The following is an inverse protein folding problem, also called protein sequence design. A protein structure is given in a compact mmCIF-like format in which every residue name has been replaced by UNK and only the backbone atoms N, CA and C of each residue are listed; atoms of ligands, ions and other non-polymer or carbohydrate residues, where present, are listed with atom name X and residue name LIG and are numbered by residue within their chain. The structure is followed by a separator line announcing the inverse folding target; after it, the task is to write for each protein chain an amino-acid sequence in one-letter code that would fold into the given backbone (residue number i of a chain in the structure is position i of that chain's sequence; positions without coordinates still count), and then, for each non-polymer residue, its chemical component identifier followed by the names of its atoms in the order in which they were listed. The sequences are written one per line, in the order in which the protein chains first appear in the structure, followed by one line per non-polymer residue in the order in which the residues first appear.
data_IF_871347055495
#
_entry.id   IF_871347055495
#
_cell.length_a   1.000
_cell.length_b   1.000
_cell.length_c   1.000
_cell.angle_alpha   90.00
_cell.angle_beta   90.00
_cell.angle_gamma   90.00
#
_symmetry.space_group_name_H-M   'P 1'
#
loop_
_entity.id
_entity.type
_entity.pdbx_description
1 polymer ?
2 non-polymer ?
3 non-polymer ?
4 non-polymer ?
5 water ?
#
# COMPACT_ATOMS: atom_id res chain seq x y z
N UNK A 10 -13.80 2.23 13.09
CA UNK A 10 -13.19 0.91 12.90
C UNK A 10 -12.77 0.62 11.48
N UNK A 11 -11.52 0.18 11.36
CA UNK A 11 -11.00 -0.40 10.12
C UNK A 11 -11.80 -1.72 9.87
N UNK A 12 -12.44 -1.90 8.68
CA UNK A 12 -13.19 -3.15 8.45
C UNK A 12 -12.31 -4.40 8.46
N UNK A 13 -12.91 -5.50 8.91
CA UNK A 13 -12.27 -6.80 8.81
C UNK A 13 -12.29 -7.23 7.32
N UNK A 14 -11.48 -8.21 6.95
CA UNK A 14 -11.47 -8.67 5.56
C UNK A 14 -12.77 -9.35 5.19
N UNK A 15 -13.16 -9.32 3.90
CA UNK A 15 -14.38 -10.01 3.43
C UNK A 15 -14.15 -11.45 3.04
N UNK A 16 -12.89 -11.85 2.96
CA UNK A 16 -12.53 -13.18 2.51
C UNK A 16 -12.61 -14.25 3.59
N UNK A 17 -12.39 -15.51 3.18
CA UNK A 17 -12.53 -16.64 4.12
C UNK A 17 -11.38 -16.83 5.09
N UNK A 18 -10.23 -16.27 4.80
CA UNK A 18 -9.08 -16.47 5.67
C UNK A 18 -9.11 -15.49 6.80
N UNK A 19 -8.78 -15.97 7.97
CA UNK A 19 -8.31 -15.15 9.10
C UNK A 19 -7.00 -14.45 8.71
N UNK A 20 -6.71 -13.29 9.33
CA UNK A 20 -5.58 -12.42 8.98
C UNK A 20 -4.60 -12.21 10.13
N UNK A 21 -3.30 -12.42 9.85
CA UNK A 21 -2.21 -12.16 10.78
C UNK A 21 -1.45 -10.93 10.36
N UNK A 22 -0.70 -10.35 11.29
CA UNK A 22 0.11 -9.17 10.94
C UNK A 22 1.43 -9.21 11.66
N UNK A 23 2.52 -8.79 10.98
CA UNK A 23 3.79 -8.62 11.69
C UNK A 23 4.61 -7.57 10.98
N UNK A 24 5.75 -7.14 11.57
CA UNK A 24 6.66 -6.24 10.92
C UNK A 24 7.98 -6.90 10.63
N UNK A 25 8.58 -6.58 9.49
CA UNK A 25 9.91 -7.08 9.12
C UNK A 25 10.84 -5.97 8.67
N UNK A 26 12.02 -5.85 9.32
CA UNK A 26 13.04 -4.91 8.92
C UNK A 26 14.34 -5.67 8.66
N UNK A 27 14.81 -5.62 7.42
CA UNK A 27 16.06 -6.28 7.02
C UNK A 27 16.71 -5.65 5.77
N UNK A 28 18.01 -5.23 5.83
CA UNK A 28 18.79 -5.11 7.06
C UNK A 28 18.25 -4.01 7.97
N UNK A 29 19.00 -3.67 9.04
CA UNK A 29 18.59 -2.70 10.06
C UNK A 29 18.82 -1.23 9.62
N UNK A 30 19.44 -0.97 8.44
CA UNK A 30 19.91 0.39 8.08
C UNK A 30 18.82 1.19 7.31
N UNK A 31 19.11 2.49 7.03
CA UNK A 31 18.25 3.32 6.17
C UNK A 31 18.10 2.80 4.71
N UNK A 32 19.00 1.90 4.27
CA UNK A 32 19.03 1.28 2.94
C UNK A 32 18.40 -0.13 2.91
N UNK A 33 18.15 -0.69 4.09
CA UNK A 33 17.44 -1.97 4.19
C UNK A 33 15.96 -1.84 3.90
N UNK A 34 15.24 -2.98 3.96
CA UNK A 34 13.78 -3.06 3.76
C UNK A 34 13.07 -2.98 5.07
N UNK A 35 12.03 -2.11 5.16
CA UNK A 35 11.08 -2.14 6.25
C UNK A 35 9.69 -2.39 5.61
N UNK A 36 9.02 -3.44 6.05
CA UNK A 36 7.64 -3.68 5.61
C UNK A 36 6.73 -4.16 6.75
N UNK A 37 5.41 -3.91 6.62
CA UNK A 37 4.40 -4.56 7.43
C UNK A 37 3.79 -5.67 6.61
N UNK A 38 3.81 -6.87 7.15
CA UNK A 38 3.29 -8.05 6.46
C UNK A 38 1.84 -8.40 6.89
N UNK A 39 0.92 -8.54 5.93
CA UNK A 39 -0.44 -9.08 6.20
C UNK A 39 -0.53 -10.41 5.52
N UNK A 40 -1.12 -11.39 6.21
CA UNK A 40 -0.97 -12.78 5.73
C UNK A 40 -2.10 -13.63 6.22
N UNK A 41 -2.50 -14.68 5.46
CA UNK A 41 -3.51 -15.59 5.99
C UNK A 41 -3.02 -16.26 7.28
N UNK A 42 -3.79 -16.18 8.36
CA UNK A 42 -3.34 -16.71 9.66
C UNK A 42 -4.02 -18.03 10.09
N UNK A 43 -3.24 -18.86 10.79
CA UNK A 43 -3.70 -20.15 11.30
C UNK A 43 -4.77 -19.94 12.40
N UNK A 44 -4.53 -18.94 13.24
CA UNK A 44 -5.24 -18.67 14.47
C UNK A 44 -5.88 -17.31 14.38
N UNK A 45 -6.93 -17.11 15.18
CA UNK A 45 -7.77 -15.92 15.17
C UNK A 45 -8.05 -15.44 16.59
N UNK A 46 -7.13 -15.71 17.54
CA UNK A 46 -7.28 -15.32 18.94
C UNK A 46 -6.08 -14.51 19.45
N UNK A 47 -5.38 -13.84 18.55
CA UNK A 47 -4.30 -13.00 19.01
C UNK A 47 -4.85 -11.64 19.33
N UNK A 48 -4.05 -10.83 20.01
CA UNK A 48 -4.25 -9.38 20.13
C UNK A 48 -4.36 -8.74 18.76
N UNK A 49 -5.30 -7.77 18.63
CA UNK A 49 -5.42 -6.98 17.41
C UNK A 49 -4.16 -6.12 17.22
N UNK A 50 -3.89 -5.71 15.97
CA UNK A 50 -2.66 -4.99 15.65
C UNK A 50 -2.83 -3.47 15.93
N UNK A 51 -1.89 -2.88 16.66
CA UNK A 51 -1.80 -1.46 16.93
C UNK A 51 -1.53 -0.71 15.62
N UNK A 52 -2.45 0.23 15.27
CA UNK A 52 -2.53 0.91 13.97
C UNK A 52 -1.31 1.83 13.75
N UNK A 53 -1.03 2.72 14.70
CA UNK A 53 0.12 3.61 14.59
C UNK A 53 0.99 3.30 15.82
N UNK A 54 2.05 2.51 15.62
CA UNK A 54 2.78 1.92 16.76
C UNK A 54 3.74 2.82 17.57
N UNK A 55 4.05 4.06 17.11
CA UNK A 55 5.07 4.89 17.77
C UNK A 55 4.65 6.33 17.80
N UNK A 56 4.95 7.02 18.92
CA UNK A 56 4.67 8.45 19.09
C UNK A 56 5.24 9.28 17.93
N UNK A 57 6.39 8.88 17.38
CA UNK A 57 7.11 9.68 16.38
C UNK A 57 6.34 9.71 15.05
N UNK A 58 5.51 8.67 14.77
CA UNK A 58 4.63 8.71 13.57
C UNK A 58 3.65 9.89 13.68
N UNK A 59 3.11 10.12 14.87
CA UNK A 59 2.25 11.27 15.20
C UNK A 59 2.93 12.62 15.08
N UNK A 60 4.22 12.76 15.51
CA UNK A 60 5.01 13.98 15.27
C UNK A 60 5.16 14.19 13.76
N UNK A 61 5.51 13.13 13.04
CA UNK A 61 5.61 13.15 11.59
C UNK A 61 4.31 13.58 10.95
N UNK A 62 3.20 12.98 11.39
CA UNK A 62 1.89 13.33 10.84
C UNK A 62 1.55 14.80 11.04
N UNK A 63 1.88 15.36 12.19
CA UNK A 63 1.47 16.74 12.44
C UNK A 63 2.37 17.72 11.66
N UNK A 64 3.67 17.39 11.45
CA UNK A 64 4.53 18.15 10.51
C UNK A 64 3.91 18.10 9.11
N UNK A 65 3.52 16.90 8.61
CA UNK A 65 2.95 16.77 7.26
C UNK A 65 1.66 17.63 7.15
N UNK A 66 0.87 17.69 8.22
CA UNK A 66 -0.39 18.45 8.19
C UNK A 66 -0.17 19.96 8.40
N UNK A 67 1.06 20.34 8.71
CA UNK A 67 1.48 21.73 8.86
C UNK A 67 1.08 22.32 10.21
N UNK A 68 0.97 21.49 11.25
CA UNK A 68 0.64 21.96 12.58
C UNK A 68 1.88 21.87 13.48
N UNK A 69 1.76 22.35 14.74
CA UNK A 69 2.85 22.25 15.73
C UNK A 69 3.00 20.81 16.14
N UNK A 70 4.23 20.35 16.47
CA UNK A 70 4.45 18.96 16.88
C UNK A 70 3.63 18.57 18.13
N UNK A 71 3.19 19.56 18.96
CA UNK A 71 2.29 19.34 20.08
C UNK A 71 0.90 18.85 19.64
N UNK A 72 0.45 19.22 18.41
CA UNK A 72 -0.74 18.60 17.83
C UNK A 72 -0.54 17.10 17.61
N UNK A 73 0.71 16.68 17.39
CA UNK A 73 1.09 15.27 17.32
C UNK A 73 0.73 14.51 18.57
N UNK A 74 1.13 15.04 19.75
CA UNK A 74 0.70 14.60 21.08
C UNK A 74 -0.82 14.48 21.30
N UNK A 75 -1.60 15.40 20.75
CA UNK A 75 -3.08 15.31 20.82
C UNK A 75 -3.59 14.17 19.88
N UNK A 76 -3.06 14.11 18.64
CA UNK A 76 -3.36 13.00 17.70
C UNK A 76 -3.06 11.68 18.36
N UNK A 77 -1.89 11.60 19.04
CA UNK A 77 -1.50 10.43 19.81
C UNK A 77 -2.53 10.13 20.90
N UNK A 78 -2.93 11.12 21.70
CA UNK A 78 -3.97 10.96 22.72
C UNK A 78 -5.27 10.35 22.12
N UNK A 79 -5.70 10.85 20.96
CA UNK A 79 -6.96 10.42 20.32
C UNK A 79 -6.86 9.07 19.60
N UNK A 80 -5.71 8.75 18.99
CA UNK A 80 -5.58 7.66 18.00
C UNK A 80 -4.53 6.63 18.38
N UNK A 81 -3.81 6.90 19.47
CA UNK A 81 -2.62 6.13 19.85
C UNK A 81 -2.85 4.71 20.32
N UNK A 82 -4.08 4.38 20.71
CA UNK A 82 -4.40 3.02 21.18
C UNK A 82 -5.34 2.32 20.17
N UNK A 83 -5.71 3.01 19.08
CA UNK A 83 -6.51 2.42 18.00
C UNK A 83 -5.81 1.16 17.42
N UNK A 84 -6.56 0.09 17.18
CA UNK A 84 -6.08 -1.14 16.55
C UNK A 84 -6.69 -1.32 15.16
N UNK A 85 -6.21 -2.33 14.43
CA UNK A 85 -6.69 -2.75 13.14
C UNK A 85 -6.94 -4.26 13.23
N UNK A 86 -8.04 -4.80 12.65
CA UNK A 86 -8.40 -6.21 12.92
C UNK A 86 -7.54 -7.25 12.18
N UNK A 87 -6.30 -7.40 12.65
CA UNK A 87 -5.35 -8.42 12.21
C UNK A 87 -4.66 -8.98 13.44
N UNK A 88 -4.48 -10.29 13.47
CA UNK A 88 -3.92 -11.02 14.60
C UNK A 88 -2.42 -10.78 14.69
N UNK A 89 -1.97 -9.95 15.64
CA UNK A 89 -0.55 -9.59 15.74
C UNK A 89 0.30 -10.85 15.95
N UNK A 90 1.28 -11.12 15.06
CA UNK A 90 2.23 -12.23 15.21
C UNK A 90 1.61 -13.61 15.15
N UNK A 91 0.39 -13.73 14.60
CA UNK A 91 -0.27 -15.02 14.52
C UNK A 91 0.60 -15.93 13.63
N UNK A 92 0.61 -17.27 13.82
CA UNK A 92 1.30 -18.11 12.85
C UNK A 92 0.63 -18.03 11.46
N UNK A 93 1.43 -18.08 10.41
CA UNK A 93 0.97 -18.08 9.00
C UNK A 93 0.17 -19.35 8.73
N UNK A 94 -1.00 -19.23 8.08
CA UNK A 94 -1.77 -20.42 7.74
C UNK A 94 -0.96 -21.36 6.81
N UNK A 95 -0.72 -22.63 7.22
CA UNK A 95 0.12 -23.53 6.40
C UNK A 95 -0.66 -24.19 5.27
N UNK A 96 0.11 -24.83 4.38
CA UNK A 96 -0.34 -25.85 3.43
C UNK A 96 -0.75 -25.33 2.05
N UNK A 97 -0.31 -24.12 1.71
CA UNK A 97 -0.79 -23.40 0.53
C UNK A 97 0.20 -22.35 0.13
N UNK A 98 0.57 -22.30 -1.16
CA UNK A 98 1.39 -21.18 -1.67
C UNK A 98 0.48 -19.98 -1.97
N UNK A 99 0.87 -18.82 -1.46
CA UNK A 99 0.10 -17.56 -1.55
C UNK A 99 0.71 -16.59 -2.58
N UNK A 100 -0.12 -15.97 -3.46
CA UNK A 100 0.36 -14.83 -4.28
C UNK A 100 0.73 -13.63 -3.41
N UNK A 101 1.59 -12.77 -3.94
CA UNK A 101 2.19 -11.66 -3.18
C UNK A 101 1.95 -10.32 -3.81
N UNK A 102 1.48 -9.40 -2.98
CA UNK A 102 1.31 -8.01 -3.32
C UNK A 102 2.37 -7.21 -2.53
N UNK A 103 3.09 -6.38 -3.26
CA UNK A 103 3.92 -5.36 -2.63
C UNK A 103 3.07 -4.06 -2.72
N UNK A 104 2.92 -3.35 -1.61
CA UNK A 104 2.05 -2.19 -1.45
C UNK A 104 2.87 -0.93 -1.10
N UNK A 105 2.65 0.17 -1.87
CA UNK A 105 3.32 1.46 -1.71
C UNK A 105 2.39 2.56 -1.24
N UNK A 106 2.80 3.19 -0.13
CA UNK A 106 1.97 4.19 0.56
C UNK A 106 2.16 5.56 -0.09
N UNK A 107 1.21 6.45 0.16
CA UNK A 107 1.25 7.81 -0.35
C UNK A 107 2.19 8.72 0.43
N UNK A 108 2.24 9.99 -0.01
CA UNK A 108 3.01 11.05 0.63
C UNK A 108 2.39 11.37 2.00
N UNK A 109 3.22 11.51 3.03
CA UNK A 109 2.74 11.73 4.39
C UNK A 109 2.25 10.47 5.08
N UNK A 110 2.26 9.32 4.39
CA UNK A 110 1.79 8.07 5.01
C UNK A 110 2.98 7.24 5.45
N UNK A 111 2.82 5.97 5.67
CA UNK A 111 3.88 5.04 6.12
C UNK A 111 3.26 3.63 6.08
N UNK A 112 3.97 2.59 6.51
CA UNK A 112 3.55 1.23 6.19
C UNK A 112 2.18 0.78 6.76
N UNK A 113 1.71 1.42 7.84
CA UNK A 113 0.61 0.87 8.62
C UNK A 113 -0.76 1.40 8.17
N UNK A 114 -0.79 2.38 7.19
CA UNK A 114 -2.00 3.17 7.04
C UNK A 114 -2.96 2.69 5.93
N UNK A 115 -2.68 1.51 5.39
CA UNK A 115 -3.51 0.90 4.37
C UNK A 115 -3.85 -0.55 4.76
N UNK A 116 -4.12 -0.76 6.08
CA UNK A 116 -4.55 -2.07 6.61
C UNK A 116 -5.95 -2.50 6.09
N UNK A 117 -6.88 -1.60 5.86
CA UNK A 117 -8.20 -2.04 5.31
C UNK A 117 -7.95 -2.83 3.99
N UNK A 118 -7.11 -2.28 3.12
CA UNK A 118 -6.67 -2.97 1.89
C UNK A 118 -5.86 -4.26 2.17
N UNK A 119 -4.82 -4.16 2.98
CA UNK A 119 -3.91 -5.27 3.30
C UNK A 119 -4.58 -6.46 3.97
N UNK A 120 -5.42 -6.19 4.98
CA UNK A 120 -6.26 -7.18 5.67
C UNK A 120 -7.23 -7.81 4.66
N UNK A 121 -7.89 -6.98 3.82
CA UNK A 121 -8.86 -7.57 2.89
C UNK A 121 -8.17 -8.50 1.89
N UNK A 122 -7.02 -8.07 1.35
CA UNK A 122 -6.25 -8.89 0.42
C UNK A 122 -5.83 -10.19 1.10
N UNK A 123 -5.30 -10.11 2.36
CA UNK A 123 -4.86 -11.26 3.15
C UNK A 123 -5.99 -12.23 3.43
N UNK A 124 -7.18 -11.70 3.75
CA UNK A 124 -8.37 -12.53 3.97
C UNK A 124 -8.78 -13.32 2.72
N UNK A 125 -8.34 -12.90 1.49
CA UNK A 125 -8.65 -13.65 0.27
C UNK A 125 -7.52 -14.61 -0.17
N UNK A 126 -6.49 -14.75 0.68
CA UNK A 126 -5.40 -15.69 0.44
C UNK A 126 -4.13 -15.11 -0.14
N UNK A 127 -3.92 -13.79 0.00
CA UNK A 127 -2.70 -13.06 -0.38
C UNK A 127 -1.75 -12.87 0.79
N UNK A 128 -0.42 -12.90 0.52
CA UNK A 128 0.52 -12.27 1.45
C UNK A 128 0.75 -10.82 0.93
N UNK A 129 0.65 -9.84 1.83
CA UNK A 129 0.79 -8.42 1.51
C UNK A 129 1.99 -7.83 2.22
N UNK A 130 2.96 -7.32 1.45
CA UNK A 130 4.08 -6.59 2.01
C UNK A 130 3.91 -5.09 1.76
N UNK A 131 3.44 -4.38 2.80
CA UNK A 131 3.30 -2.93 2.77
C UNK A 131 4.64 -2.33 3.21
N UNK A 132 5.36 -1.79 2.21
CA UNK A 132 6.68 -1.19 2.41
C UNK A 132 6.59 0.12 3.17
N UNK A 133 7.63 0.42 3.93
CA UNK A 133 7.80 1.77 4.47
C UNK A 133 8.96 2.40 3.74
N UNK A 134 8.68 3.51 3.06
CA UNK A 134 9.67 4.17 2.22
C UNK A 134 10.63 5.07 3.03
N UNK A 135 11.90 5.14 2.59
CA UNK A 135 12.97 5.89 3.30
C UNK A 135 13.46 7.04 2.41
N UNK A 136 12.59 7.45 1.46
CA UNK A 136 12.83 8.53 0.50
C UNK A 136 12.46 9.89 1.08
N UNK A 137 12.01 9.95 2.36
CA UNK A 137 11.51 11.15 3.06
C UNK A 137 10.15 11.56 2.50
N UNK A 138 9.42 10.61 1.87
CA UNK A 138 8.03 10.80 1.52
C UNK A 138 7.14 10.32 2.66
N UNK A 139 7.63 9.40 3.54
CA UNK A 139 6.81 9.05 4.71
C UNK A 139 6.75 10.24 5.69
N UNK A 140 5.65 10.38 6.41
CA UNK A 140 5.54 11.30 7.55
C UNK A 140 6.72 11.08 8.50
N UNK A 141 6.97 9.81 8.86
CA UNK A 141 8.12 9.41 9.66
C UNK A 141 8.43 7.99 9.28
N UNK A 142 9.68 7.58 9.49
CA UNK A 142 10.15 6.18 9.41
C UNK A 142 11.35 6.04 10.37
N UNK A 143 11.79 4.81 10.65
CA UNK A 143 12.96 4.66 11.48
C UNK A 143 13.79 3.53 10.97
N UNK A 144 15.03 3.48 11.42
CA UNK A 144 16.02 2.48 11.08
C UNK A 144 17.08 2.60 12.19
N UNK A 145 18.19 1.84 12.07
CA UNK A 145 19.23 1.79 13.10
C UNK A 145 20.58 2.14 12.47
N UNK A 146 21.35 2.97 13.19
CA UNK A 146 22.65 3.45 12.71
C UNK A 146 23.61 2.31 12.42
N UNK A 147 23.53 1.26 13.25
CA UNK A 147 24.44 0.12 13.15
C UNK A 147 23.91 -1.01 13.99
N UNK A 148 24.65 -2.13 14.02
CA UNK A 148 24.19 -3.37 14.66
C UNK A 148 23.93 -3.18 16.15
N UNK A 149 24.83 -2.46 16.86
CA UNK A 149 24.71 -2.12 18.28
C UNK A 149 23.41 -1.37 18.58
N UNK A 150 23.09 -0.36 17.75
CA UNK A 150 21.87 0.44 17.89
C UNK A 150 20.64 -0.43 17.64
N UNK A 151 20.72 -1.35 16.67
CA UNK A 151 19.61 -2.27 16.37
C UNK A 151 19.35 -3.20 17.56
N UNK A 152 20.41 -3.78 18.12
CA UNK A 152 20.41 -4.73 19.24
C UNK A 152 19.76 -4.16 20.53
N UNK A 153 19.94 -2.86 20.79
CA UNK A 153 19.33 -2.23 21.98
C UNK A 153 18.06 -1.44 21.61
N UNK A 154 17.58 -1.58 20.37
CA UNK A 154 16.41 -0.85 19.88
C UNK A 154 16.53 0.66 20.01
N UNK A 155 17.72 1.21 19.70
CA UNK A 155 17.98 2.63 19.66
C UNK A 155 17.67 3.13 18.23
N UNK A 156 16.43 3.66 18.07
CA UNK A 156 15.85 4.02 16.77
C UNK A 156 16.36 5.38 16.31
N UNK A 157 16.70 5.50 15.03
CA UNK A 157 16.96 6.78 14.40
C UNK A 157 15.76 7.07 13.52
N UNK A 158 15.20 8.25 13.68
CA UNK A 158 13.97 8.60 12.96
C UNK A 158 14.30 9.50 11.78
N UNK A 159 13.62 9.29 10.68
CA UNK A 159 13.74 10.11 9.47
C UNK A 159 12.36 10.73 9.18
N UNK A 160 12.28 12.07 9.06
CA UNK A 160 10.98 12.76 8.94
C UNK A 160 10.71 13.25 7.51
N UNK A 161 9.43 13.42 7.14
CA UNK A 161 9.04 13.99 5.86
C UNK A 161 9.86 15.20 5.45
N UNK A 162 10.31 15.25 4.20
CA UNK A 162 11.00 16.40 3.60
C UNK A 162 10.00 17.29 2.87
N UNK A 163 10.03 18.58 3.22
CA UNK A 163 9.26 19.63 2.56
C UNK A 163 10.11 20.20 1.43
N UNK A 164 9.51 20.36 0.26
CA UNK A 164 10.27 20.83 -0.91
C UNK A 164 9.96 22.28 -1.21
N UNK A 165 10.99 23.02 -1.62
CA UNK A 165 10.84 24.29 -2.32
C UNK A 165 10.31 23.96 -3.73
N UNK A 166 9.53 24.89 -4.34
CA UNK A 166 8.96 24.74 -5.68
C UNK A 166 9.96 24.35 -6.76
N UNK A 167 11.21 24.83 -6.62
CA UNK A 167 12.34 24.55 -7.52
C UNK A 167 12.80 23.11 -7.44
N UNK A 168 12.48 22.42 -6.35
CA UNK A 168 12.94 21.04 -6.11
C UNK A 168 11.96 20.00 -6.58
N UNK A 169 10.72 20.41 -6.87
CA UNK A 169 9.58 19.50 -7.05
C UNK A 169 9.82 18.44 -8.11
N UNK A 170 10.07 18.83 -9.38
CA UNK A 170 10.22 17.88 -10.49
C UNK A 170 11.30 16.85 -10.17
N UNK A 171 12.51 17.37 -9.86
CA UNK A 171 13.68 16.58 -9.62
C UNK A 171 13.56 15.67 -8.39
N UNK A 172 13.21 16.23 -7.22
CA UNK A 172 13.16 15.43 -6.00
C UNK A 172 12.02 14.41 -6.06
N UNK A 173 10.82 14.80 -6.55
CA UNK A 173 9.75 13.81 -6.70
C UNK A 173 10.17 12.67 -7.58
N UNK A 174 10.90 12.95 -8.67
CA UNK A 174 11.35 11.88 -9.55
C UNK A 174 12.46 11.00 -8.91
N UNK A 175 13.44 11.59 -8.22
CA UNK A 175 14.39 10.81 -7.40
C UNK A 175 13.68 9.89 -6.38
N UNK A 176 12.63 10.40 -5.71
CA UNK A 176 11.84 9.62 -4.74
C UNK A 176 11.09 8.45 -5.35
N UNK A 177 10.45 8.64 -6.53
CA UNK A 177 9.66 7.54 -7.10
C UNK A 177 10.62 6.40 -7.57
N UNK A 178 11.85 6.79 -7.90
CA UNK A 178 12.84 5.80 -8.33
C UNK A 178 13.39 5.03 -7.13
N UNK A 179 13.70 5.73 -6.01
CA UNK A 179 14.03 5.03 -4.76
C UNK A 179 12.87 4.13 -4.28
N UNK A 180 11.66 4.66 -4.27
CA UNK A 180 10.44 3.86 -4.02
C UNK A 180 10.39 2.55 -4.84
N UNK A 181 10.62 2.60 -6.16
CA UNK A 181 10.60 1.42 -7.01
C UNK A 181 11.66 0.41 -6.56
N UNK A 182 12.90 0.92 -6.30
CA UNK A 182 14.02 0.10 -5.85
C UNK A 182 13.69 -0.58 -4.53
N UNK A 183 13.02 0.17 -3.64
CA UNK A 183 12.53 -0.32 -2.36
C UNK A 183 11.47 -1.40 -2.57
N UNK A 184 10.61 -1.26 -3.60
CA UNK A 184 9.65 -2.33 -3.93
C UNK A 184 10.32 -3.56 -4.47
N UNK A 185 11.28 -3.43 -5.40
CA UNK A 185 12.05 -4.60 -5.85
C UNK A 185 12.83 -5.25 -4.72
N UNK A 186 13.40 -4.43 -3.84
CA UNK A 186 14.23 -4.93 -2.76
C UNK A 186 13.38 -5.66 -1.75
N UNK A 187 12.18 -5.13 -1.45
CA UNK A 187 11.23 -5.86 -0.62
C UNK A 187 10.86 -7.20 -1.21
N UNK A 188 10.57 -7.27 -2.55
CA UNK A 188 10.28 -8.52 -3.25
C UNK A 188 11.41 -9.57 -3.14
N UNK A 189 12.64 -9.17 -3.44
CA UNK A 189 13.82 -10.01 -3.33
C UNK A 189 13.99 -10.51 -1.87
N UNK A 190 13.73 -9.63 -0.87
CA UNK A 190 13.74 -10.09 0.53
C UNK A 190 12.76 -11.24 0.76
N UNK A 191 11.47 -11.07 0.36
CA UNK A 191 10.41 -12.08 0.56
C UNK A 191 10.71 -13.34 -0.24
N UNK A 192 11.19 -13.18 -1.46
CA UNK A 192 11.55 -14.32 -2.29
C UNK A 192 12.68 -15.12 -1.66
N UNK A 193 13.70 -14.44 -1.07
CA UNK A 193 14.80 -15.14 -0.39
C UNK A 193 14.34 -15.89 0.85
N UNK A 194 13.46 -15.24 1.66
CA UNK A 194 12.87 -15.88 2.83
C UNK A 194 12.05 -17.12 2.38
N UNK A 195 11.35 -17.01 1.22
CA UNK A 195 10.60 -18.13 0.66
C UNK A 195 11.54 -19.26 0.25
N UNK A 196 12.65 -18.88 -0.42
CA UNK A 196 13.73 -19.78 -0.85
C UNK A 196 14.69 -20.18 0.29
N UNK A 197 14.21 -20.01 1.56
CA UNK A 197 14.79 -20.52 2.80
C UNK A 197 15.93 -19.77 3.47
N UNK A 198 16.46 -18.69 2.83
CA UNK A 198 17.54 -17.87 3.37
C UNK A 198 17.25 -17.45 4.83
N UNK A 199 18.14 -17.78 5.79
CA UNK A 199 17.89 -17.35 7.18
C UNK A 199 18.15 -15.85 7.25
N UNK A 200 17.17 -15.13 7.75
CA UNK A 200 17.20 -13.67 7.87
C UNK A 200 16.96 -13.36 9.36
N UNK A 201 17.82 -12.53 9.99
CA UNK A 201 17.55 -12.06 11.36
C UNK A 201 16.81 -10.71 11.32
N UNK A 202 15.50 -10.73 11.66
CA UNK A 202 14.67 -9.52 11.70
C UNK A 202 15.32 -8.52 12.67
N UNK A 203 15.52 -7.25 12.25
CA UNK A 203 16.16 -6.26 13.11
C UNK A 203 15.22 -5.90 14.24
N UNK A 204 13.93 -6.26 14.10
CA UNK A 204 12.94 -6.09 15.13
C UNK A 204 12.81 -7.38 15.93
N UNK A 205 12.86 -7.28 17.25
CA UNK A 205 12.71 -8.47 18.08
C UNK A 205 11.24 -8.80 18.30
N UNK A 206 10.62 -9.54 17.34
CA UNK A 206 9.20 -9.90 17.32
C UNK A 206 8.99 -11.43 17.41
N UNK A 207 7.90 -11.87 18.01
CA UNK A 207 7.64 -13.31 18.16
C UNK A 207 6.94 -13.91 16.92
N UNK A 208 7.56 -13.71 15.75
CA UNK A 208 7.14 -14.30 14.48
C UNK A 208 8.38 -14.82 13.80
N UNK A 209 8.56 -16.14 13.76
CA UNK A 209 9.61 -16.81 13.00
C UNK A 209 9.39 -16.66 11.49
N UNK A 210 10.28 -15.90 10.82
CA UNK A 210 10.29 -15.70 9.37
C UNK A 210 10.41 -17.00 8.62
N UNK A 211 10.95 -18.04 9.28
CA UNK A 211 11.07 -19.40 8.71
C UNK A 211 9.71 -20.00 8.26
N UNK A 212 8.59 -19.55 8.86
CA UNK A 212 7.22 -19.89 8.44
C UNK A 212 6.96 -19.61 6.98
N UNK A 213 7.57 -18.54 6.46
CA UNK A 213 7.37 -18.08 5.10
C UNK A 213 8.09 -18.95 4.04
N UNK A 214 9.00 -19.86 4.48
CA UNK A 214 9.66 -20.84 3.62
C UNK A 214 8.57 -21.66 2.91
N UNK A 215 8.65 -21.70 1.57
CA UNK A 215 7.78 -22.46 0.66
C UNK A 215 6.31 -22.01 0.72
N UNK A 216 6.09 -20.71 1.06
CA UNK A 216 4.74 -20.17 1.25
C UNK A 216 4.29 -19.18 0.14
N UNK A 217 5.17 -18.79 -0.79
CA UNK A 217 4.91 -17.83 -1.85
C UNK A 217 4.70 -18.49 -3.20
N UNK A 218 3.58 -18.17 -3.88
CA UNK A 218 3.40 -18.55 -5.28
C UNK A 218 4.28 -17.58 -6.09
N UNK A 219 5.53 -17.99 -6.33
CA UNK A 219 6.61 -17.11 -6.77
C UNK A 219 6.37 -16.41 -8.14
N UNK A 220 5.49 -16.95 -8.98
CA UNK A 220 5.11 -16.36 -10.27
C UNK A 220 3.93 -15.33 -10.12
N UNK A 221 3.25 -15.34 -8.99
CA UNK A 221 2.03 -14.55 -8.84
C UNK A 221 2.30 -13.34 -7.99
N UNK A 222 2.93 -12.34 -8.63
CA UNK A 222 3.40 -11.17 -7.94
C UNK A 222 2.80 -9.89 -8.53
N UNK A 223 2.25 -9.05 -7.68
CA UNK A 223 1.69 -7.77 -8.09
C UNK A 223 2.16 -6.65 -7.25
N UNK A 224 2.05 -5.43 -7.80
CA UNK A 224 2.44 -4.24 -7.07
C UNK A 224 1.18 -3.36 -7.05
N UNK A 225 0.82 -2.83 -5.85
CA UNK A 225 -0.32 -1.93 -5.66
C UNK A 225 0.14 -0.72 -4.83
N UNK A 226 -0.47 0.42 -5.08
CA UNK A 226 -0.17 1.55 -4.22
C UNK A 226 -1.09 2.70 -4.47
N UNK A 227 -1.13 3.60 -3.48
CA UNK A 227 -2.03 4.75 -3.47
C UNK A 227 -1.24 6.06 -3.65
N UNK A 228 -1.69 6.93 -4.58
CA UNK A 228 -1.27 8.32 -4.74
C UNK A 228 0.19 8.34 -5.24
N UNK A 229 1.15 8.82 -4.41
CA UNK A 229 2.57 8.64 -4.70
C UNK A 229 2.88 7.14 -4.94
N UNK A 230 2.26 6.28 -4.16
CA UNK A 230 2.39 4.85 -4.35
C UNK A 230 1.84 4.32 -5.66
N UNK A 231 0.90 5.05 -6.27
CA UNK A 231 0.31 4.70 -7.55
C UNK A 231 1.30 5.03 -8.64
N UNK A 232 2.09 6.12 -8.47
CA UNK A 232 3.23 6.36 -9.38
C UNK A 232 4.33 5.31 -9.17
N UNK A 233 4.52 4.85 -7.92
CA UNK A 233 5.51 3.80 -7.59
C UNK A 233 5.16 2.52 -8.31
N UNK A 234 3.86 2.19 -8.40
CA UNK A 234 3.38 1.05 -9.18
C UNK A 234 3.97 1.08 -10.55
N UNK A 235 3.84 2.22 -11.23
CA UNK A 235 4.19 2.35 -12.65
C UNK A 235 5.68 2.32 -12.81
N UNK A 236 6.41 3.05 -11.97
CA UNK A 236 7.88 3.03 -12.04
C UNK A 236 8.42 1.60 -11.83
N UNK A 237 7.90 0.92 -10.79
CA UNK A 237 8.24 -0.46 -10.40
C UNK A 237 8.04 -1.44 -11.57
N UNK A 238 6.83 -1.47 -12.17
CA UNK A 238 6.55 -2.32 -13.33
C UNK A 238 7.52 -2.09 -14.46
N UNK A 239 7.83 -0.83 -14.76
CA UNK A 239 8.75 -0.53 -15.87
C UNK A 239 10.21 -1.00 -15.57
N UNK A 240 10.56 -1.12 -14.29
CA UNK A 240 11.91 -1.52 -13.86
C UNK A 240 12.03 -3.01 -13.53
N UNK A 241 10.98 -3.67 -13.15
CA UNK A 241 11.11 -4.99 -12.54
C UNK A 241 10.03 -5.90 -13.11
N UNK A 242 10.46 -6.74 -14.06
CA UNK A 242 9.51 -7.60 -14.74
C UNK A 242 8.99 -8.78 -13.90
N UNK A 243 9.52 -8.96 -12.67
CA UNK A 243 9.06 -10.00 -11.74
C UNK A 243 7.64 -9.68 -11.30
N UNK A 244 7.29 -8.38 -11.29
CA UNK A 244 5.92 -7.94 -11.06
C UNK A 244 5.09 -8.15 -12.32
N UNK A 245 3.98 -8.88 -12.21
CA UNK A 245 3.22 -9.33 -13.39
C UNK A 245 2.07 -8.43 -13.75
N UNK A 246 1.63 -7.61 -12.78
CA UNK A 246 0.60 -6.62 -13.00
C UNK A 246 0.61 -5.62 -11.88
N UNK A 247 -0.02 -4.49 -12.10
CA UNK A 247 -0.12 -3.46 -11.06
C UNK A 247 -1.47 -2.79 -11.04
N UNK A 248 -1.84 -2.25 -9.88
CA UNK A 248 -3.07 -1.49 -9.61
C UNK A 248 -2.66 -0.18 -8.96
N UNK A 249 -2.92 0.95 -9.65
CA UNK A 249 -2.58 2.27 -9.18
C UNK A 249 -3.90 2.84 -8.61
N UNK A 250 -3.90 3.08 -7.29
CA UNK A 250 -5.07 3.60 -6.59
C UNK A 250 -4.94 5.10 -6.51
N UNK A 251 -5.77 5.83 -7.29
CA UNK A 251 -5.74 7.29 -7.39
C UNK A 251 -4.29 7.75 -7.52
N UNK A 252 -3.58 7.30 -8.56
CA UNK A 252 -2.15 7.58 -8.67
C UNK A 252 -1.95 9.10 -8.83
N UNK A 253 -0.92 9.63 -8.18
CA UNK A 253 -0.41 10.98 -8.42
C UNK A 253 0.79 10.80 -9.41
N UNK A 254 0.59 11.20 -10.68
CA UNK A 254 1.54 10.82 -11.78
C UNK A 254 2.72 11.76 -11.93
N UNK A 255 2.64 12.97 -11.38
CA UNK A 255 3.72 13.98 -11.43
C UNK A 255 5.17 13.41 -11.18
N UNK A 256 5.45 12.52 -10.16
CA UNK A 256 6.84 12.05 -9.96
C UNK A 256 7.52 11.32 -11.15
N UNK A 257 6.73 10.70 -12.05
CA UNK A 257 7.22 9.86 -13.16
C UNK A 257 8.02 10.62 -14.19
N UNK A 258 9.11 10.02 -14.65
CA UNK A 258 9.87 10.56 -15.77
C UNK A 258 9.15 10.29 -17.07
N UNK A 259 9.36 11.16 -18.09
CA UNK A 259 8.77 11.04 -19.44
C UNK A 259 9.05 9.70 -20.09
N UNK A 260 10.18 9.09 -19.70
CA UNK A 260 10.67 7.84 -20.25
C UNK A 260 9.84 6.63 -19.86
N UNK A 261 9.14 6.63 -18.69
CA UNK A 261 8.47 5.41 -18.19
C UNK A 261 7.26 5.00 -18.99
N UNK A 262 6.56 5.98 -19.59
CA UNK A 262 5.20 5.84 -20.12
C UNK A 262 5.09 4.80 -21.20
N UNK A 263 6.10 4.68 -22.08
CA UNK A 263 6.14 3.65 -23.11
C UNK A 263 6.76 2.31 -22.63
N UNK A 264 7.14 2.22 -21.34
CA UNK A 264 8.00 1.14 -20.84
C UNK A 264 7.22 0.22 -19.85
N UNK A 265 5.88 0.06 -20.00
CA UNK A 265 5.13 -0.73 -19.01
C UNK A 265 4.44 -1.88 -19.73
N UNK A 266 5.11 -3.04 -19.94
CA UNK A 266 4.43 -4.13 -20.66
C UNK A 266 3.33 -4.82 -19.85
N UNK A 267 3.34 -4.70 -18.53
CA UNK A 267 2.37 -5.42 -17.68
C UNK A 267 0.95 -4.80 -17.71
N UNK A 268 -0.10 -5.65 -17.49
CA UNK A 268 -1.45 -5.12 -17.24
C UNK A 268 -1.49 -4.11 -16.07
N UNK A 269 -2.24 -3.02 -16.27
CA UNK A 269 -2.28 -1.90 -15.34
C UNK A 269 -3.68 -1.41 -15.20
N UNK A 270 -4.13 -1.28 -13.94
CA UNK A 270 -5.49 -0.94 -13.54
C UNK A 270 -5.42 0.37 -12.74
N UNK A 271 -6.10 1.42 -13.22
CA UNK A 271 -6.23 2.68 -12.46
C UNK A 271 -7.57 2.68 -11.77
N UNK A 272 -7.56 2.85 -10.44
CA UNK A 272 -8.83 2.99 -9.70
C UNK A 272 -8.77 4.35 -9.08
N UNK A 273 -9.69 5.21 -9.53
CA UNK A 273 -9.67 6.61 -9.16
C UNK A 273 -10.79 7.05 -8.23
N UNK A 274 -10.50 8.08 -7.46
CA UNK A 274 -11.60 8.76 -6.77
C UNK A 274 -12.19 9.78 -7.72
N UNK A 275 -13.44 10.13 -7.49
CA UNK A 275 -14.08 11.19 -8.27
C UNK A 275 -13.46 12.57 -8.06
N UNK A 276 -13.16 12.93 -6.81
CA UNK A 276 -12.90 14.33 -6.48
C UNK A 276 -11.40 14.70 -6.51
N UNK A 277 -10.51 13.73 -6.47
CA UNK A 277 -9.07 14.06 -6.58
C UNK A 277 -8.60 14.48 -8.00
N UNK A 278 -9.04 13.74 -9.03
CA UNK A 278 -8.41 13.77 -10.36
C UNK A 278 -8.59 15.09 -11.12
N UNK A 279 -7.68 15.36 -12.02
CA UNK A 279 -7.64 16.61 -12.79
C UNK A 279 -6.99 16.30 -14.13
N UNK A 280 -7.26 17.12 -15.17
CA UNK A 280 -6.71 16.86 -16.50
C UNK A 280 -5.24 16.47 -16.63
N UNK A 281 -4.30 17.26 -16.04
CA UNK A 281 -2.87 17.00 -16.14
C UNK A 281 -2.55 15.55 -15.71
N UNK A 282 -3.20 15.09 -14.64
CA UNK A 282 -3.06 13.75 -14.10
C UNK A 282 -3.66 12.70 -15.01
N UNK A 283 -4.89 12.89 -15.50
CA UNK A 283 -5.53 11.92 -16.43
C UNK A 283 -4.74 11.78 -17.75
N UNK A 284 -4.25 12.91 -18.30
CA UNK A 284 -3.40 12.90 -19.54
C UNK A 284 -2.18 11.97 -19.33
N UNK A 285 -1.50 12.08 -18.15
CA UNK A 285 -0.38 11.22 -17.83
C UNK A 285 -0.78 9.73 -17.75
N UNK A 286 -1.91 9.40 -17.09
CA UNK A 286 -2.50 8.03 -17.11
C UNK A 286 -2.72 7.52 -18.57
N UNK A 287 -3.31 8.36 -19.42
CA UNK A 287 -3.58 8.02 -20.83
C UNK A 287 -2.31 7.82 -21.67
N UNK A 288 -1.20 8.47 -21.27
CA UNK A 288 0.13 8.25 -21.85
C UNK A 288 0.63 6.81 -21.61
N UNK A 289 0.04 6.09 -20.61
CA UNK A 289 0.40 4.71 -20.35
C UNK A 289 -0.31 3.77 -21.33
N UNK A 290 -1.35 4.25 -22.03
CA UNK A 290 -2.14 3.43 -22.95
C UNK A 290 -1.40 3.16 -24.26
N UNK A 291 -1.54 1.95 -24.78
CA UNK A 291 -1.01 1.50 -26.07
C UNK A 291 -1.86 0.31 -26.53
N UNK A 292 -2.11 0.07 -27.85
CA UNK A 292 -3.08 -0.99 -28.24
C UNK A 292 -2.66 -2.40 -27.85
N UNK A 293 -1.35 -2.65 -27.69
CA UNK A 293 -0.88 -3.97 -27.27
C UNK A 293 -0.91 -4.14 -25.72
N UNK A 294 -1.20 -3.05 -24.94
CA UNK A 294 -1.22 -3.08 -23.48
C UNK A 294 -2.59 -3.31 -22.90
N UNK A 295 -2.66 -4.11 -21.83
CA UNK A 295 -3.85 -4.24 -21.02
C UNK A 295 -3.96 -3.05 -20.02
N UNK A 296 -5.01 -2.22 -20.22
CA UNK A 296 -5.30 -1.04 -19.40
C UNK A 296 -6.76 -0.96 -19.06
N UNK A 297 -7.03 -0.65 -17.80
CA UNK A 297 -8.39 -0.46 -17.25
C UNK A 297 -8.39 0.74 -16.33
N UNK A 298 -9.53 1.44 -16.30
CA UNK A 298 -9.71 2.61 -15.44
C UNK A 298 -11.14 2.68 -14.99
N UNK A 299 -11.32 2.84 -13.69
CA UNK A 299 -12.62 3.09 -13.09
C UNK A 299 -12.50 4.24 -12.11
N UNK A 300 -13.64 4.90 -11.86
CA UNK A 300 -13.76 5.97 -10.89
C UNK A 300 -14.88 5.60 -9.90
N UNK A 301 -14.56 5.69 -8.61
CA UNK A 301 -15.56 5.50 -7.58
C UNK A 301 -16.37 6.83 -7.43
N UNK A 302 -17.70 6.81 -7.76
CA UNK A 302 -18.64 7.91 -7.57
C UNK A 302 -18.67 8.34 -6.11
N UNK A 303 -18.60 9.64 -5.86
CA UNK A 303 -18.77 10.18 -4.51
C UNK A 303 -17.50 10.17 -3.69
N UNK A 304 -16.36 9.65 -4.27
CA UNK A 304 -15.15 9.41 -3.46
C UNK A 304 -14.11 10.52 -3.49
N UNK A 305 -13.34 10.58 -2.42
CA UNK A 305 -12.22 11.50 -2.24
C UNK A 305 -10.90 10.74 -2.23
N UNK A 306 -9.77 11.48 -2.41
CA UNK A 306 -8.43 10.90 -2.41
C UNK A 306 -8.17 9.90 -1.27
N UNK A 307 -8.57 10.27 -0.04
CA UNK A 307 -8.27 9.48 1.15
C UNK A 307 -9.25 8.34 1.39
N UNK A 308 -10.30 8.15 0.50
CA UNK A 308 -11.12 6.92 0.61
C UNK A 308 -10.26 5.58 0.53
N UNK A 309 -9.03 5.64 0.00
CA UNK A 309 -8.17 4.42 -0.12
C UNK A 309 -7.34 4.20 1.15
N UNK A 310 -7.25 5.23 2.01
CA UNK A 310 -6.41 5.05 3.22
C UNK A 310 -7.26 4.82 4.48
N UNK A 311 -6.64 4.27 5.55
CA UNK A 311 -7.35 3.94 6.80
C UNK A 311 -7.91 5.17 7.51
N UNK A 312 -7.46 6.37 7.11
CA UNK A 312 -7.90 7.60 7.74
C UNK A 312 -9.39 7.76 7.52
N UNK A 313 -9.93 7.21 6.39
CA UNK A 313 -11.35 7.23 6.05
C UNK A 313 -12.20 6.46 7.08
N UNK A 314 -11.58 5.61 7.90
CA UNK A 314 -12.33 4.88 8.95
C UNK A 314 -12.05 5.37 10.34
N UNK A 315 -11.14 6.36 10.48
CA UNK A 315 -10.64 6.77 11.80
C UNK A 315 -11.54 7.77 12.52
N UNK A 316 -12.43 8.48 11.78
CA UNK A 316 -13.36 9.45 12.37
C UNK A 316 -14.83 9.12 11.97
N UNK A 317 -15.76 9.84 12.59
CA UNK A 317 -17.18 9.83 12.23
C UNK A 317 -17.47 10.53 10.90
N UNK A 318 -18.72 10.38 10.40
CA UNK A 318 -19.17 10.91 9.11
C UNK A 318 -18.99 12.41 8.95
N UNK A 319 -19.37 13.23 9.95
CA UNK A 319 -19.32 14.70 9.85
C UNK A 319 -17.89 15.23 9.93
N UNK A 320 -17.12 14.81 10.94
CA UNK A 320 -15.73 15.24 11.06
C UNK A 320 -14.98 14.71 9.86
N UNK A 321 -15.28 13.47 9.46
CA UNK A 321 -14.64 12.85 8.31
C UNK A 321 -14.78 13.67 7.04
N UNK A 322 -16.02 14.12 6.73
CA UNK A 322 -16.30 14.92 5.54
C UNK A 322 -15.58 16.29 5.56
N UNK A 323 -15.56 16.91 6.73
CA UNK A 323 -14.90 18.18 7.03
C UNK A 323 -13.41 18.12 6.74
N UNK A 324 -12.70 17.09 7.26
CA UNK A 324 -11.26 16.93 7.10
C UNK A 324 -10.88 16.36 5.73
N UNK A 325 -11.90 16.19 4.83
CA UNK A 325 -11.76 15.61 3.48
C UNK A 325 -11.22 14.18 3.58
N UNK A 326 -11.63 13.43 4.63
CA UNK A 326 -11.22 12.03 4.80
C UNK A 326 -12.30 11.13 4.26
N UNK A 327 -13.50 11.68 4.07
CA UNK A 327 -14.65 10.92 3.59
C UNK A 327 -15.34 11.69 2.48
N UNK A 328 -15.90 11.00 1.50
CA UNK A 328 -16.69 11.63 0.44
C UNK A 328 -18.16 11.46 0.65
N UNK A 329 -18.96 11.69 -0.39
CA UNK A 329 -20.42 11.47 -0.30
C UNK A 329 -20.76 9.99 -0.16
N UNK A 330 -19.94 9.14 -0.75
CA UNK A 330 -20.07 7.69 -0.63
C UNK A 330 -19.67 7.23 0.78
N UNK A 331 -20.38 6.21 1.30
CA UNK A 331 -19.94 5.44 2.45
C UNK A 331 -18.54 4.77 2.25
N UNK A 332 -17.66 4.91 3.24
CA UNK A 332 -16.27 4.49 3.17
C UNK A 332 -16.12 2.97 2.97
N UNK A 333 -16.97 2.17 3.66
CA UNK A 333 -17.02 0.71 3.53
C UNK A 333 -17.45 0.32 2.13
N UNK A 334 -18.51 1.00 1.62
CA UNK A 334 -18.99 0.80 0.24
C UNK A 334 -17.86 1.04 -0.78
N UNK A 335 -17.16 2.20 -0.66
CA UNK A 335 -16.07 2.61 -1.57
C UNK A 335 -14.87 1.62 -1.50
N UNK A 336 -14.38 1.30 -0.29
CA UNK A 336 -13.24 0.35 -0.19
C UNK A 336 -13.62 -1.05 -0.73
N UNK A 337 -14.90 -1.51 -0.50
CA UNK A 337 -15.35 -2.81 -1.04
C UNK A 337 -15.27 -2.80 -2.54
N UNK A 338 -15.69 -1.73 -3.20
CA UNK A 338 -15.57 -1.60 -4.66
C UNK A 338 -14.13 -1.69 -5.13
N UNK A 339 -13.25 -0.95 -4.46
CA UNK A 339 -11.86 -0.87 -4.87
C UNK A 339 -11.18 -2.26 -4.64
N UNK A 340 -11.44 -2.90 -3.49
CA UNK A 340 -10.85 -4.20 -3.11
C UNK A 340 -11.37 -5.35 -3.93
N UNK A 341 -12.68 -5.35 -4.27
CA UNK A 341 -13.29 -6.40 -5.13
C UNK A 341 -12.87 -6.30 -6.58
N UNK A 342 -12.96 -5.09 -7.17
CA UNK A 342 -12.45 -4.86 -8.51
C UNK A 342 -10.94 -5.20 -8.57
N UNK A 343 -10.14 -4.84 -7.54
CA UNK A 343 -8.71 -5.26 -7.47
C UNK A 343 -8.56 -6.80 -7.53
N UNK A 344 -9.30 -7.52 -6.67
CA UNK A 344 -9.33 -9.00 -6.64
C UNK A 344 -9.62 -9.64 -7.97
N UNK A 345 -10.61 -9.12 -8.70
CA UNK A 345 -10.98 -9.66 -10.02
C UNK A 345 -9.79 -9.39 -11.00
N UNK A 346 -9.23 -8.17 -10.99
CA UNK A 346 -8.13 -7.82 -11.86
C UNK A 346 -6.92 -8.72 -11.60
N UNK A 347 -6.62 -8.96 -10.31
CA UNK A 347 -5.48 -9.80 -9.91
C UNK A 347 -5.70 -11.24 -10.38
N UNK A 348 -6.92 -11.76 -10.23
CA UNK A 348 -7.23 -13.14 -10.67
C UNK A 348 -6.92 -13.32 -12.20
N UNK A 349 -7.36 -12.37 -13.01
CA UNK A 349 -7.20 -12.35 -14.46
C UNK A 349 -5.71 -12.32 -14.84
N UNK A 350 -4.91 -11.43 -14.23
CA UNK A 350 -3.57 -11.19 -14.74
C UNK A 350 -2.49 -11.97 -13.96
N UNK A 351 -2.86 -12.60 -12.82
CA UNK A 351 -1.95 -13.53 -12.17
C UNK A 351 -2.32 -14.98 -12.42
N UNK A 352 -3.49 -15.21 -13.00
CA UNK A 352 -3.92 -16.57 -13.34
C UNK A 352 -4.30 -17.35 -12.11
N UNK A 353 -5.04 -16.70 -11.19
CA UNK A 353 -5.47 -17.34 -9.93
C UNK A 353 -6.69 -18.25 -10.17
N UNK A 354 -6.82 -19.30 -9.36
CA UNK A 354 -7.89 -20.28 -9.49
C UNK A 354 -8.84 -20.10 -8.33
N UNK A 355 -9.32 -18.88 -8.19
CA UNK A 355 -10.24 -18.51 -7.11
C UNK A 355 -11.55 -18.04 -7.75
N UNK A 356 -12.41 -17.38 -6.98
CA UNK A 356 -13.74 -16.98 -7.46
C UNK A 356 -13.85 -15.46 -7.62
N UNK A 357 -12.71 -14.79 -7.76
CA UNK A 357 -12.67 -13.35 -7.87
C UNK A 357 -13.28 -12.81 -9.19
N UNK A 358 -13.31 -13.63 -10.27
CA UNK A 358 -14.04 -13.31 -11.51
C UNK A 358 -15.54 -12.97 -11.28
N UNK A 359 -16.13 -13.30 -10.11
CA UNK A 359 -17.51 -12.84 -9.75
C UNK A 359 -17.56 -11.30 -9.78
N UNK A 360 -16.40 -10.63 -9.62
CA UNK A 360 -16.35 -9.17 -9.65
C UNK A 360 -15.83 -8.60 -10.99
N UNK A 361 -15.66 -9.42 -12.06
CA UNK A 361 -15.17 -8.95 -13.38
C UNK A 361 -15.84 -7.66 -13.89
N UNK A 362 -17.14 -7.53 -13.66
CA UNK A 362 -17.92 -6.39 -14.14
C UNK A 362 -17.50 -5.06 -13.46
N UNK A 363 -16.95 -5.10 -12.26
CA UNK A 363 -16.40 -3.94 -11.57
C UNK A 363 -15.14 -3.38 -12.29
N UNK A 364 -14.32 -4.25 -12.89
CA UNK A 364 -13.15 -3.86 -13.72
C UNK A 364 -13.63 -2.92 -14.85
N UNK A 365 -14.86 -3.17 -15.36
CA UNK A 365 -15.49 -2.37 -16.42
C UNK A 365 -16.27 -1.16 -15.92
N UNK A 366 -16.27 -0.95 -14.62
CA UNK A 366 -16.99 0.16 -13.99
C UNK A 366 -18.49 -0.03 -14.07
N UNK A 367 -18.96 -1.32 -14.02
CA UNK A 367 -20.40 -1.66 -14.09
C UNK A 367 -20.97 -1.89 -12.71
N UNK A 368 -21.34 -0.79 -12.07
CA UNK A 368 -21.94 -0.71 -10.74
C UNK A 368 -22.56 0.69 -10.60
N UNK A 369 -23.62 0.82 -9.81
CA UNK A 369 -24.30 2.11 -9.59
C UNK A 369 -23.33 3.16 -8.99
N UNK A 370 -22.34 2.72 -8.18
CA UNK A 370 -21.34 3.61 -7.59
C UNK A 370 -20.00 3.58 -8.35
N UNK A 371 -20.03 3.10 -9.61
CA UNK A 371 -18.82 3.21 -10.43
C UNK A 371 -19.05 4.03 -11.69
N UNK A 372 -18.01 4.80 -12.10
CA UNK A 372 -17.96 5.47 -13.40
C UNK A 372 -16.93 4.69 -14.24
N UNK A 373 -17.34 4.12 -15.39
CA UNK A 373 -16.34 3.57 -16.34
C UNK A 373 -15.39 4.65 -16.84
N UNK A 374 -14.10 4.31 -16.92
CA UNK A 374 -13.08 5.29 -17.24
C UNK A 374 -13.04 6.43 -16.23
N UNK A 375 -13.21 7.65 -16.72
CA UNK A 375 -13.05 8.86 -15.90
C UNK A 375 -14.17 9.85 -16.17
N UNK A 376 -14.44 10.71 -15.18
CA UNK A 376 -15.41 11.81 -15.27
C UNK A 376 -14.70 13.03 -15.85
N UNK A 377 -13.37 13.02 -15.85
CA UNK A 377 -12.50 14.13 -16.24
C UNK A 377 -12.45 14.25 -17.76
N UNK A 378 -12.95 15.39 -18.26
CA UNK A 378 -12.81 15.78 -19.65
C UNK A 378 -11.43 16.42 -19.89
N UNK A 379 -10.61 15.77 -20.72
CA UNK A 379 -9.31 16.27 -21.17
C UNK A 379 -9.45 16.76 -22.62
N UNK A 380 -8.76 17.88 -22.98
CA UNK A 380 -8.85 18.59 -24.29
C UNK A 380 -10.30 18.94 -24.68
#
# INVERSE_FOLDING_TARGET
MAAASFGQTKIPRGNGPYSVGCTDLMFDHTNKGTFLRLYYPSQDNDRLDTLWIPNKEYFWGLSKFLGTHWLMGNILRLLFGSMTTPANWNSPLRPGEKYPLVVFSHGLGAFRTLYSAIGIDLASHGFIVAAVEHRDRSASATYYFKDQSAAEIGDKSWLYLRTLKQEEETHIRNEQVRQRAKECSQALSLILDIDHGKPVKNALDLKFDMEQLKDSIDREKIAVIGHSFGGATVIQTLSEDQRFRCGIALDAWMFPLGDEVYSRIPQPLFFINSEYFQYPANIIKMKKCYSPDKERKMITIRGSVHQNFADFTFATGKIIGHMLKLKGDIDSNVAIDLSNKASLAFLQKHLGLHKDFDQWDCLIEGDDENLIPGTNINTTNQHHHHHH
#
